data_IF_078707477218
#
_entry.id   IF_078707477218
#
_cell.length_a   1.000
_cell.length_b   1.000
_cell.length_c   1.000
_cell.angle_alpha   90.00
_cell.angle_beta   90.00
_cell.angle_gamma   90.00
#
_symmetry.space_group_name_H-M   'P 1'
#
loop_
_entity.id
_entity.type
_entity.pdbx_description
1 polymer ?
#
# COMPACT_ATOMS: atom_id res chain seq x y z
N UNK A 1 -9.07 -10.68 24.42
CA UNK A 1 -9.27 -9.79 23.63
C UNK A 1 -10.87 -9.77 21.87
N UNK A 2 -12.21 -9.68 22.86
CA UNK A 2 -12.89 -10.05 22.13
C UNK A 2 -13.19 -8.68 21.34
N UNK A 3 -12.18 -8.34 20.14
CA UNK A 3 -12.25 -7.13 18.62
C UNK A 3 -14.20 -7.66 18.21
N UNK A 4 -15.16 -7.31 18.97
CA UNK A 4 -16.51 -7.82 18.19
C UNK A 4 -16.08 -6.65 16.72
N UNK A 5 -16.50 -7.59 15.96
CA UNK A 5 -16.35 -7.08 14.45
C UNK A 5 -17.62 -5.83 14.39
N UNK A 6 -17.50 -5.26 13.53
CA UNK A 6 -18.70 -3.99 12.96
C UNK A 6 -19.78 -5.21 12.53
N UNK A 7 -21.17 -4.49 12.46
CA UNK A 7 -22.20 -5.06 12.33
C UNK A 7 -22.19 -5.03 10.92
N UNK A 8 -21.28 -4.69 9.87
CA UNK A 8 -20.90 -4.57 8.33
C UNK A 8 -20.15 -6.06 7.86
N UNK A 9 -19.14 -5.94 8.43
CA UNK A 9 -18.13 -7.39 8.94
C UNK A 9 -18.77 -8.08 8.93
N UNK A 10 -19.74 -8.59 10.06
CA UNK A 10 -20.66 -9.74 10.85
C UNK A 10 -21.26 -9.95 9.59
N UNK A 11 -22.01 -9.37 9.00
CA UNK A 11 -23.12 -9.28 7.84
C UNK A 11 -22.57 -10.54 6.54
N UNK A 12 -21.43 -9.54 6.16
CA UNK A 12 -20.48 -10.03 5.17
C UNK A 12 -20.38 -11.42 5.54
N UNK A 13 -19.36 -11.52 6.09
CA UNK A 13 -19.11 -12.67 6.82
C UNK A 13 -20.06 -14.13 6.71
N UNK A 14 -21.26 -13.67 7.26
CA UNK A 14 -22.08 -15.00 7.68
C UNK A 14 -23.01 -15.13 6.09
N UNK A 15 -22.40 -14.83 5.07
CA UNK A 15 -22.81 -14.98 4.14
C UNK A 15 -21.87 -15.52 2.69
N UNK A 16 -20.44 -15.70 3.26
CA UNK A 16 -19.35 -15.54 2.72
C UNK A 16 -19.24 -17.81 2.01
N UNK A 17 -18.66 -18.02 1.06
CA UNK A 17 -17.49 -18.85 1.41
C UNK A 17 -16.49 -19.22 0.87
N UNK A 18 -15.50 -19.54 2.10
CA UNK A 18 -14.21 -19.51 2.52
C UNK A 18 -13.58 -20.18 0.73
N UNK A 19 -12.67 -19.60 0.07
CA UNK A 19 -12.02 -19.83 -0.82
C UNK A 19 -10.44 -19.95 -0.43
N UNK A 20 -9.86 -21.32 -0.89
CA UNK A 20 -8.68 -21.74 -0.60
C UNK A 20 -7.21 -21.00 -1.67
N UNK A 21 -7.11 -19.65 -0.65
CA UNK A 21 -6.29 -18.82 -1.53
C UNK A 21 -5.14 -18.35 -0.78
N UNK A 22 -3.61 -18.70 -0.85
CA UNK A 22 -3.05 -18.10 -0.03
C UNK A 22 -2.82 -16.58 -0.01
N UNK A 23 -3.23 -15.73 0.65
CA UNK A 23 -2.68 -14.07 1.09
C UNK A 23 -1.41 -14.28 1.07
N UNK A 24 -0.60 -13.10 0.42
CA UNK A 24 0.44 -12.84 0.15
C UNK A 24 0.79 -11.42 0.23
N UNK A 25 2.22 -10.97 0.79
CA UNK A 25 2.68 -9.55 0.88
C UNK A 25 3.61 -9.34 -0.47
N UNK A 26 3.72 -8.86 -1.56
CA UNK A 26 4.40 -7.99 -2.28
C UNK A 26 5.48 -7.47 -2.37
N UNK A 27 6.76 -7.84 -2.43
CA UNK A 27 7.49 -6.65 -2.71
C UNK A 27 7.83 -5.76 -4.15
N UNK A 28 7.27 -4.78 -3.78
CA UNK A 28 7.47 -4.09 -4.97
C UNK A 28 8.94 -3.83 -5.82
N UNK A 29 9.92 -3.99 -5.58
CA UNK A 29 11.50 -4.48 -6.15
C UNK A 29 11.03 -5.49 -6.79
N UNK A 30 10.74 -6.19 -6.44
CA UNK A 30 10.22 -7.75 -7.70
C UNK A 30 9.43 -7.27 -8.77
N UNK A 31 8.70 -5.70 -8.73
CA UNK A 31 7.87 -5.96 -10.15
C UNK A 31 8.46 -5.42 -11.28
N UNK A 32 8.72 -5.81 -12.10
CA UNK A 32 9.31 -5.39 -12.91
C UNK A 32 8.89 -3.61 -14.15
N UNK A 33 7.84 -3.68 -13.42
CA UNK A 33 6.69 -2.29 -14.14
C UNK A 33 5.54 -1.79 -13.13
N UNK A 34 5.21 -0.77 -12.84
CA UNK A 34 4.00 -0.33 -12.58
C UNK A 34 2.81 -0.64 -13.55
N UNK A 35 3.00 -0.53 -15.23
CA UNK A 35 2.12 -0.81 -15.66
C UNK A 35 1.15 -1.68 -15.97
N UNK A 36 0.13 -0.67 -16.62
CA UNK A 36 -1.19 -1.96 -16.17
C UNK A 36 -1.45 -3.16 -16.78
N UNK A 37 -0.51 -3.31 -18.83
CA UNK A 37 -0.53 -4.64 -18.99
C UNK A 37 -0.10 -5.81 -18.20
N UNK A 38 1.54 -5.29 -17.54
CA UNK A 38 2.42 -6.10 -16.91
C UNK A 38 1.65 -6.52 -15.60
N UNK A 39 0.87 -5.73 -14.79
CA UNK A 39 0.32 -6.05 -13.66
C UNK A 39 -1.38 -7.17 -13.92
N UNK A 40 -1.70 -6.68 -14.99
CA UNK A 40 -2.74 -7.90 -15.23
C UNK A 40 -1.91 -9.29 -15.46
N UNK A 41 -0.83 -9.23 -16.27
CA UNK A 41 -0.09 -10.88 -16.01
C UNK A 41 -0.13 -11.25 -14.78
N UNK A 42 1.23 -10.43 -14.07
CA UNK A 42 1.23 -10.67 -12.76
C UNK A 42 0.06 -11.47 -11.64
N UNK A 43 -1.06 -10.79 -11.67
CA UNK A 43 -2.32 -10.65 -11.39
C UNK A 43 -3.10 -12.14 -11.89
N UNK A 44 -2.92 -12.17 -12.88
CA UNK A 44 -3.49 -13.70 -13.22
C UNK A 44 -2.41 -15.02 -12.82
N UNK A 45 -1.62 -14.35 -13.40
CA UNK A 45 -0.46 -15.93 -12.73
C UNK A 45 -0.85 -15.88 -11.23
N UNK A 46 -0.92 -14.71 -10.09
CA UNK A 46 -0.82 -15.03 -8.70
C UNK A 46 -2.16 -15.71 -8.62
N UNK A 47 -3.52 -15.50 -9.36
CA UNK A 47 -4.90 -16.58 -9.31
C UNK A 47 -4.10 -17.88 -9.39
N UNK A 48 -3.38 -18.17 -10.80
CA UNK A 48 -3.72 -19.00 -11.31
C UNK A 48 -2.85 -20.48 -10.40
N UNK A 49 -2.12 -19.80 -9.75
CA UNK A 49 -1.41 -20.31 -8.95
C UNK A 49 -1.76 -20.65 -7.61
N UNK A 50 -2.49 -19.76 -7.28
CA UNK A 50 -3.72 -19.93 -5.92
C UNK A 50 -3.38 -18.62 -4.52
N UNK A 51 -2.76 -17.65 -5.34
CA UNK A 51 -2.16 -16.27 -4.21
C UNK A 51 -3.02 -14.87 -4.64
N UNK A 52 -3.32 -14.37 -3.61
CA UNK A 52 -4.00 -13.09 -3.56
C UNK A 52 -3.04 -12.10 -2.88
N UNK A 53 -2.52 -11.06 -3.88
CA UNK A 53 -2.08 -10.03 -2.72
C UNK A 53 -3.09 -9.23 -2.05
N UNK A 54 -2.38 -9.60 -1.18
CA UNK A 54 -2.82 -8.60 0.52
C UNK A 54 -2.68 -7.02 0.34
N UNK A 55 -0.89 -7.17 0.75
CA UNK A 55 -0.27 -6.03 0.82
C UNK A 55 1.16 -6.13 -0.45
N UNK A 56 1.12 -4.61 -0.70
CA UNK A 56 2.34 -4.18 -1.57
C UNK A 56 3.07 -3.50 -0.48
N UNK A 57 4.59 -4.13 -0.31
CA UNK A 57 5.74 -3.57 0.49
C UNK A 57 6.78 -2.64 -0.52
N UNK A 58 6.68 -0.97 -0.28
CA UNK A 58 7.46 -0.76 -1.22
C UNK A 58 8.53 -0.05 -0.07
N UNK A 59 10.12 0.12 -0.39
CA UNK A 59 10.57 0.90 0.02
C UNK A 59 10.90 2.04 -0.14
N UNK A 60 10.75 3.37 0.65
CA UNK A 60 11.57 5.25 0.35
C UNK A 60 12.27 5.55 0.51
N UNK A 61 12.33 6.61 0.33
CA UNK A 61 13.74 7.54 0.94
C UNK A 61 13.66 9.17 0.59
N UNK A 62 13.72 9.40 1.32
CA UNK A 62 13.70 11.41 1.35
C UNK A 62 14.94 11.96 2.09
N UNK A 63 16.39 11.62 0.96
CA UNK A 63 17.42 11.98 2.04
C UNK A 63 17.67 13.21 1.80
N UNK A 64 17.22 13.93 0.47
CA UNK A 64 17.71 15.52 0.24
C UNK A 64 16.37 16.12 0.85
N UNK A 65 16.70 17.36 1.69
CA UNK A 65 15.77 18.62 1.89
C UNK A 65 15.43 19.33 0.81
N UNK A 66 15.18 19.09 -0.09
CA UNK A 66 14.83 19.92 -1.18
C UNK A 66 13.06 19.66 -1.56
N UNK A 67 12.02 20.48 -1.81
CA UNK A 67 10.87 20.39 -2.50
C UNK A 67 10.61 19.35 -3.84
N UNK A 68 11.57 19.34 -4.63
CA UNK A 68 11.60 18.50 -5.86
C UNK A 68 12.14 16.98 -5.61
N UNK A 69 13.04 16.45 -4.89
CA UNK A 69 13.35 15.46 -4.09
C UNK A 69 12.56 14.59 -3.62
N UNK A 70 11.50 15.57 -2.54
CA UNK A 70 10.33 14.93 -1.51
C UNK A 70 9.01 14.56 -3.15
N UNK A 71 8.79 15.59 -3.87
CA UNK A 71 7.70 15.54 -4.70
C UNK A 71 8.37 14.13 -5.74
N UNK A 72 9.26 14.10 -6.54
CA UNK A 72 10.01 12.63 -7.09
C UNK A 72 9.25 11.64 -6.40
N UNK A 73 9.89 11.38 -5.05
CA UNK A 73 9.64 9.89 -4.56
C UNK A 73 8.14 9.82 -3.98
N UNK A 74 7.20 11.01 -4.19
CA UNK A 74 5.73 11.10 -3.56
C UNK A 74 4.89 10.79 -4.85
N UNK A 75 5.63 11.24 -6.16
CA UNK A 75 4.93 10.65 -7.27
C UNK A 75 5.13 9.18 -7.74
N UNK A 76 6.35 8.42 -7.78
CA UNK A 76 6.63 7.31 -6.87
C UNK A 76 5.50 6.04 -6.51
N UNK A 77 5.62 7.00 -5.07
CA UNK A 77 4.71 6.28 -4.50
C UNK A 77 2.81 6.13 -4.71
N UNK A 78 2.69 7.31 -5.37
CA UNK A 78 1.24 7.73 -6.19
C UNK A 78 1.14 5.99 -7.02
N UNK A 79 2.71 5.63 -7.86
CA UNK A 79 2.04 4.86 -8.73
C UNK A 79 2.03 3.75 -8.20
N UNK A 80 2.60 3.33 -6.84
CA UNK A 80 2.49 1.84 -6.21
C UNK A 80 0.75 1.88 -5.27
N UNK A 81 0.92 3.06 -5.19
CA UNK A 81 -0.87 2.83 -4.35
C UNK A 81 -1.81 2.26 -6.16
N UNK A 82 -1.85 3.10 -6.92
CA UNK A 82 -2.48 2.45 -8.19
C UNK A 82 -2.05 0.68 -8.66
N UNK A 83 -1.00 0.75 -8.62
CA UNK A 83 -0.51 -0.69 -8.52
C UNK A 83 -1.25 -1.55 -7.49
N UNK A 84 -1.45 -1.15 -6.31
CA UNK A 84 -1.75 -1.90 -4.85
C UNK A 84 -3.04 -1.98 -5.43
N UNK A 85 -3.94 -1.00 -5.47
CA UNK A 85 -5.58 -1.29 -5.82
C UNK A 85 -5.78 -1.76 -7.23
N UNK A 86 -4.69 -2.01 -8.36
CA UNK A 86 -4.83 -2.37 -9.33
C UNK A 86 -4.88 -4.50 -9.21
N UNK A 87 -3.65 -4.48 -8.57
CA UNK A 87 -3.58 -6.07 -8.20
C UNK A 87 -4.59 -6.43 -6.71
N UNK A 88 -5.52 -5.40 -6.10
CA UNK A 88 -6.25 -5.96 -5.66
C UNK A 88 -5.82 -6.13 -3.84
N UNK A 89 -4.74 -5.54 -3.80
CA UNK A 89 -4.04 -5.55 -2.48
C UNK A 89 -4.87 -3.87 -1.56
N UNK A 90 -5.39 -4.57 -0.53
CA UNK A 90 -6.29 -3.47 0.31
C UNK A 90 -5.10 -2.66 1.23
N UNK A 91 -3.49 -2.94 1.12
CA UNK A 91 -2.61 -2.45 1.91
C UNK A 91 -1.56 -1.83 0.86
N UNK A 92 -1.09 -0.73 1.16
CA UNK A 92 0.44 -0.65 0.80
C UNK A 92 1.31 -0.13 1.72
N UNK A 93 2.11 -0.93 2.24
CA UNK A 93 3.19 -0.32 3.12
C UNK A 93 4.36 -0.36 2.85
N UNK A 94 4.50 1.46 3.40
CA UNK A 94 5.97 2.13 2.70
C UNK A 94 6.58 2.01 4.01
N UNK A 95 8.25 1.68 4.10
CA UNK A 95 9.24 1.25 4.70
C UNK A 95 10.05 2.65 4.20
N UNK A 96 10.03 3.62 5.39
CA UNK A 96 10.84 5.00 5.13
C UNK A 96 12.56 4.36 5.37
N UNK A 97 13.10 4.23 4.41
CA UNK A 97 14.84 4.08 5.01
C UNK A 97 15.24 5.38 5.54
N UNK A 98 15.13 5.98 5.36
CA UNK A 98 16.00 7.30 5.64
C UNK A 98 14.91 9.01 5.09
N UNK A 99 15.16 9.53 5.96
CA UNK A 99 14.23 11.43 6.22
C UNK A 99 15.50 12.40 6.52
N UNK A 100 15.65 13.13 5.81
CA UNK A 100 16.27 14.88 5.78
C UNK A 100 15.39 15.76 6.62
N UNK A 101 14.20 16.01 6.34
CA UNK A 101 13.07 16.72 6.73
C UNK A 101 11.58 16.02 6.90
N UNK A 102 11.84 15.60 8.17
CA UNK A 102 9.74 15.26 8.17
C UNK A 102 9.24 15.79 8.04
N UNK A 103 9.22 17.02 9.18
CA UNK A 103 8.41 18.28 8.69
C UNK A 103 7.43 18.60 7.06
N UNK A 104 8.73 18.54 6.05
CA UNK A 104 8.06 18.75 5.02
C UNK A 104 7.66 17.53 3.83
N UNK A 105 8.03 16.18 4.86
CA UNK A 105 7.58 14.98 3.75
C UNK A 105 6.13 14.54 4.56
N UNK A 106 6.01 15.23 6.24
CA UNK A 106 4.76 14.74 6.50
C UNK A 106 3.48 15.15 5.69
N UNK A 107 3.14 16.23 5.55
CA UNK A 107 2.19 16.99 4.44
C UNK A 107 1.65 15.96 3.37
N UNK A 108 3.05 15.79 2.37
CA UNK A 108 3.07 14.85 1.01
C UNK A 108 2.55 13.55 1.21
N UNK A 109 3.05 12.24 2.43
CA UNK A 109 2.71 11.59 3.11
C UNK A 109 0.80 11.49 3.52
N UNK A 110 0.48 12.38 4.26
CA UNK A 110 -0.97 13.02 4.35
C UNK A 110 -1.69 12.54 3.22
N UNK A 111 -1.42 13.56 1.84
CA UNK A 111 -2.17 13.83 1.01
C UNK A 111 -1.94 12.47 0.36
N UNK A 112 -1.06 11.50 0.64
CA UNK A 112 -0.97 10.05 -0.09
C UNK A 112 -1.78 9.17 0.72
N UNK A 113 -1.68 9.37 1.56
CA UNK A 113 -2.73 8.56 2.53
C UNK A 113 -4.33 8.51 1.82
N UNK A 114 -4.74 9.81 1.97
CA UNK A 114 -5.74 10.24 1.63
C UNK A 114 -6.78 9.61 0.14
N UNK A 115 -5.33 9.67 -0.68
CA UNK A 115 -5.82 9.15 -1.60
C UNK A 115 -5.51 7.83 -1.79
N UNK A 116 -4.88 7.23 -1.55
CA UNK A 116 -4.70 5.46 -1.24
C UNK A 116 -6.03 5.12 -0.35
N UNK A 117 -6.92 5.99 0.16
CA UNK A 117 -8.29 5.63 1.32
C UNK A 117 -9.28 5.83 0.17
N UNK A 118 -9.05 6.96 -1.12
CA UNK A 118 -9.66 7.16 -2.26
C UNK A 118 -9.99 5.73 -3.08
N UNK A 119 -8.46 5.18 -3.19
CA UNK A 119 -8.17 4.18 -4.35
C UNK A 119 -9.09 2.87 -3.51
N UNK A 120 -9.51 3.14 -2.42
CA UNK A 120 -9.68 1.45 -1.20
C UNK A 120 -8.36 1.03 -0.65
N UNK A 121 -7.15 1.48 -0.59
CA UNK A 121 -5.66 1.27 -0.58
C UNK A 121 -4.99 1.92 1.22
N UNK A 122 -5.21 0.91 1.60
CA UNK A 122 -4.89 1.30 3.32
C UNK A 122 -3.36 1.78 3.36
N UNK A 123 -2.85 2.84 3.74
CA UNK A 123 -1.26 3.10 3.02
C UNK A 123 -0.82 2.90 5.00
N UNK A 124 0.16 2.30 5.06
CA UNK A 124 0.71 2.07 6.65
C UNK A 124 2.36 2.66 6.01
N UNK A 125 3.05 3.21 6.70
CA UNK A 125 4.07 3.26 7.44
C UNK A 125 4.78 2.65 8.42
N UNK A 126 6.34 1.72 7.65
CA UNK A 126 7.10 1.20 8.73
C UNK A 126 8.44 1.63 8.54
N UNK A 127 8.84 1.79 9.73
CA UNK A 127 10.46 2.32 10.15
C UNK A 127 10.24 3.25 10.67
N UNK A 128 11.14 4.34 10.38
CA UNK A 128 11.16 5.60 11.86
C UNK A 128 9.99 6.11 12.57
N UNK A 129 10.46 6.32 13.30
CA UNK A 129 9.54 6.42 14.58
C UNK A 129 9.37 7.90 14.44
N UNK A 130 9.54 8.93 14.04
CA UNK A 130 8.54 10.44 13.83
C UNK A 130 8.24 10.53 12.79
N UNK A 131 7.85 9.35 11.92
CA UNK A 131 7.00 9.47 10.55
C UNK A 131 5.54 8.19 10.91
N UNK A 132 4.69 9.26 11.38
CA UNK A 132 2.82 8.55 11.65
C UNK A 132 2.15 9.47 10.84
N UNK A 133 0.96 8.60 9.97
CA UNK A 133 0.58 8.96 9.44
C UNK A 133 -0.61 9.44 10.76
N UNK A 134 -1.46 10.70 10.30
CA UNK A 134 -2.53 11.01 10.87
C UNK A 134 -3.60 9.94 11.09
N UNK A 135 -4.27 9.36 12.49
CA UNK A 135 -5.18 8.48 12.14
C UNK A 135 -6.51 9.22 11.71
N UNK A 136 -7.35 8.95 10.97
CA UNK A 136 -8.48 9.43 10.66
C UNK A 136 -9.59 9.17 11.38
#
# INVERSE_FOLDING_TARGET
>A
MSTTHSPNVQRAVSTCRPADVTSVELDAAALDSTASSYLREVKAELADEGYQAATLAVTARFDENCSLATQTEIDSLREYVEAASFLGASRLTVTVDTVAAPEKVRPALAALAERADREGVQLTLAGDAELTLPVN
#
